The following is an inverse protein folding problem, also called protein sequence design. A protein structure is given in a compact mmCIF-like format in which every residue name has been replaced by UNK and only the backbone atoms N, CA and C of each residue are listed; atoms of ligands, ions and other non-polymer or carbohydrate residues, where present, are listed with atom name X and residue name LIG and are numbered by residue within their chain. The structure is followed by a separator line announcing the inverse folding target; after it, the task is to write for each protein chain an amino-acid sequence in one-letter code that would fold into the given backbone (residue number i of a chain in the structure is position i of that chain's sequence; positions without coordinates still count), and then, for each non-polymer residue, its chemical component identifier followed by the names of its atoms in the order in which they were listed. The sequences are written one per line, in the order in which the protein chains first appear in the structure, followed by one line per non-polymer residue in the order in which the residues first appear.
data_IF_113003993043
#
_entry.id   IF_113003993043
#
_cell.length_a   1.000
_cell.length_b   1.000
_cell.length_c   1.000
_cell.angle_alpha   90.00
_cell.angle_beta   90.00
_cell.angle_gamma   90.00
#
_symmetry.space_group_name_H-M   'P 1'
#
loop_
_entity.id
_entity.type
_entity.pdbx_description
1 polymer ?
#
# COMPACT_ATOMS: atom_id res chain seq x y z
N UNK A 1 -9.10 -6.74 -15.00
CA UNK A 1 -8.67 -5.22 -14.64
C UNK A 1 -7.54 -5.62 -13.58
N UNK A 2 -6.52 -5.16 -13.79
CA UNK A 2 -5.59 -5.90 -12.38
C UNK A 2 -5.81 -4.26 -11.29
N UNK A 3 -5.85 -4.56 -10.21
CA UNK A 3 -5.85 -3.30 -9.51
C UNK A 3 -4.75 -3.52 -8.58
N UNK A 4 -4.25 -2.67 -8.26
CA UNK A 4 -2.86 -3.20 -7.49
C UNK A 4 -2.73 -2.18 -6.14
N UNK A 5 -2.83 -2.87 -5.18
CA UNK A 5 -2.80 -2.60 -3.72
C UNK A 5 -1.41 -2.58 -2.92
N UNK A 6 -1.27 -1.48 -2.48
CA UNK A 6 -0.21 -0.94 -1.80
C UNK A 6 -0.60 -1.01 -0.19
N UNK A 7 -0.48 -2.41 0.28
CA UNK A 7 -0.39 -2.09 1.94
C UNK A 7 0.75 -1.20 2.76
N UNK A 8 0.56 -0.38 3.46
CA UNK A 8 1.39 0.41 4.00
C UNK A 8 1.79 0.50 5.55
N UNK A 9 2.30 0.94 6.16
CA UNK A 9 2.69 1.53 7.40
C UNK A 9 2.62 2.58 7.73
N UNK A 10 2.00 3.47 8.85
CA UNK A 10 2.48 4.90 8.99
C UNK A 10 4.27 4.92 9.32
N UNK A 11 4.32 5.90 8.69
CA UNK A 11 5.75 6.46 9.21
C UNK A 11 6.90 5.12 8.11
N UNK A 12 6.42 5.02 6.98
CA UNK A 12 7.29 3.81 6.52
C UNK A 12 7.64 4.95 4.85
N UNK A 13 8.91 5.28 5.15
CA UNK A 13 9.78 6.02 4.40
C UNK A 13 9.95 5.85 2.58
N UNK A 14 9.79 4.02 3.36
CA UNK A 14 9.94 2.79 1.86
C UNK A 14 8.34 3.24 1.25
N UNK A 15 7.38 3.34 1.83
CA UNK A 15 5.96 3.33 1.05
C UNK A 15 6.05 4.37 0.36
N UNK A 16 6.18 6.10 0.76
CA UNK A 16 6.41 6.89 0.07
C UNK A 16 7.04 6.97 -1.18
N UNK A 17 8.50 6.25 -1.17
CA UNK A 17 9.26 5.85 -2.89
C UNK A 17 8.07 5.27 -3.79
N UNK A 18 7.42 4.62 -2.87
CA UNK A 18 6.81 3.67 -3.69
C UNK A 18 5.74 4.25 -4.59
N UNK A 19 4.63 5.11 -3.67
CA UNK A 19 3.50 6.08 -4.06
C UNK A 19 3.95 7.04 -5.10
N UNK A 20 5.34 7.55 -4.89
CA UNK A 20 5.51 8.49 -5.83
C UNK A 20 6.52 7.68 -7.19
N UNK A 21 6.43 6.84 -7.09
CA UNK A 21 6.93 5.62 -8.36
C UNK A 21 5.59 5.31 -9.45
N UNK A 22 4.81 5.16 -8.48
CA UNK A 22 3.04 4.80 -9.17
C UNK A 22 2.53 5.87 -9.56
N UNK A 23 2.76 7.13 -8.84
CA UNK A 23 2.49 8.64 -9.16
C UNK A 23 2.76 9.11 -10.72
N UNK A 24 4.06 8.79 -10.94
CA UNK A 24 5.28 9.00 -12.24
C UNK A 24 4.77 8.05 -12.82
N UNK A 25 4.29 7.22 -12.89
CA UNK A 25 3.63 5.90 -14.31
C UNK A 25 2.06 6.23 -14.17
N UNK A 26 1.65 7.58 -13.66
CA UNK A 26 0.14 7.64 -13.47
C UNK A 26 -0.71 5.81 -13.80
N UNK A 27 -0.07 5.48 -12.95
CA UNK A 27 -1.05 3.79 -12.52
C UNK A 27 -1.88 4.39 -11.16
N UNK A 28 -3.17 3.60 -11.24
CA UNK A 28 -4.18 3.51 -10.40
C UNK A 28 -3.44 2.54 -9.21
N UNK A 29 -4.04 3.30 -7.76
CA UNK A 29 -3.30 1.98 -6.69
C UNK A 29 -3.86 2.47 -5.92
N UNK A 30 -4.30 1.31 -4.98
CA UNK A 30 -5.07 1.67 -3.48
C UNK A 30 -3.87 1.59 -1.98
N UNK A 31 -3.91 2.46 -1.66
CA UNK A 31 -3.60 2.25 -0.58
C UNK A 31 -4.38 2.02 0.65
N UNK A 32 -4.13 0.87 1.62
CA UNK A 32 -4.44 0.16 2.80
C UNK A 32 -3.59 0.16 3.70
N UNK A 33 -3.65 1.52 5.27
CA UNK A 33 -3.29 1.16 6.09
C UNK A 33 -3.20 -0.12 7.18
N UNK A 34 -1.77 -0.50 7.04
CA UNK A 34 -1.98 -2.06 8.14
C UNK A 34 -1.79 -1.68 9.26
N UNK A 35 -1.43 -0.20 10.19
CA UNK A 35 -1.98 -0.32 11.88
C UNK A 35 -3.16 0.11 11.95
N UNK A 36 -4.24 0.58 11.22
CA UNK A 36 -5.44 0.31 11.63
C UNK A 36 -5.98 -0.87 11.43
N UNK A 37 -5.97 -1.33 10.34
CA UNK A 37 -6.63 -2.32 9.82
C UNK A 37 -5.99 -3.71 10.19
N UNK A 38 -6.59 -4.68 11.14
CA UNK A 38 -6.22 -5.67 11.87
C UNK A 38 -6.49 -6.91 10.54
N UNK A 39 -7.60 -6.65 9.98
CA UNK A 39 -8.04 -7.75 9.06
C UNK A 39 -6.91 -8.08 7.92
N UNK A 40 -6.09 -6.57 7.19
CA UNK A 40 -5.11 -6.46 6.42
C UNK A 40 -3.83 -7.22 7.01
N UNK A 41 -3.81 -7.19 8.71
CA UNK A 41 -2.24 -8.05 9.03
C UNK A 41 -2.87 -9.54 9.15
N UNK A 42 -4.09 -10.03 8.73
CA UNK A 42 -4.31 -11.26 8.95
C UNK A 42 -4.21 -11.89 7.78
N UNK A 43 -4.60 -10.98 6.14
CA UNK A 43 -4.42 -11.24 5.15
C UNK A 43 -3.29 -11.53 4.39
N UNK A 44 -2.01 -10.77 5.35
CA UNK A 44 -0.79 -10.80 4.78
C UNK A 44 0.24 -11.84 5.68
N UNK A 45 -0.38 -12.61 6.76
CA UNK A 45 0.19 -13.55 7.32
C UNK A 45 -0.02 -14.90 7.22
N UNK A 46 -0.79 -15.16 6.52
CA UNK A 46 -1.03 -16.79 5.96
C UNK A 46 -0.27 -16.88 4.40
#
# INVERSE_FOLDING_TARGET
MTEITIYSKPNCVQCNATYQAFERKQLQYKVIDLSEDNQAIEFIKN
#
